data_IF_101904954528
#
_entry.id   IF_101904954528
#
_cell.length_a   1.000
_cell.length_b   1.000
_cell.length_c   1.000
_cell.angle_alpha   90.00
_cell.angle_beta   90.00
_cell.angle_gamma   90.00
#
_symmetry.space_group_name_H-M   'P 1'
#
loop_
_entity.id
_entity.type
_entity.pdbx_description
1 polymer ?
#
# COMPACT_ATOMS: atom_id res chain seq x y z
N UNK A 1 -2.55 -8.17 6.43
CA UNK A 1 -2.01 -7.22 8.09
C UNK A 1 -1.22 -8.47 9.11
N UNK A 2 -1.96 -9.21 8.96
CA UNK A 2 -1.54 -10.47 10.31
C UNK A 2 0.38 -10.65 9.99
N UNK A 3 0.39 -10.54 9.13
CA UNK A 3 1.96 -11.50 8.75
C UNK A 3 2.40 -9.88 9.06
N UNK A 4 2.24 -8.58 8.60
CA UNK A 4 2.90 -7.69 9.39
C UNK A 4 2.93 -7.25 9.98
N UNK A 5 2.03 -7.36 11.30
CA UNK A 5 2.03 -7.77 12.73
C UNK A 5 2.61 -8.63 13.53
N UNK A 6 3.47 -9.57 12.71
CA UNK A 6 3.86 -10.81 12.89
C UNK A 6 5.01 -10.61 12.93
N UNK A 7 5.67 -10.31 11.67
CA UNK A 7 6.93 -9.50 11.51
C UNK A 7 7.39 -7.97 12.40
N UNK A 8 6.83 -7.53 12.56
CA UNK A 8 7.03 -5.86 13.10
C UNK A 8 7.50 -5.59 12.32
N UNK A 9 6.67 -5.11 11.37
CA UNK A 9 6.94 -3.99 10.29
C UNK A 9 7.16 -2.73 10.62
N UNK A 10 7.51 -1.57 10.85
CA UNK A 10 6.93 -0.29 11.14
C UNK A 10 6.72 0.58 10.09
N UNK A 11 7.40 0.78 8.75
CA UNK A 11 6.75 1.13 7.90
C UNK A 11 6.20 0.23 6.58
N UNK A 12 4.64 0.77 6.22
CA UNK A 12 4.62 -0.38 4.71
C UNK A 12 3.91 0.40 4.07
N UNK A 13 3.94 0.12 2.74
CA UNK A 13 3.29 1.12 1.09
C UNK A 13 2.23 -0.30 0.69
N UNK A 14 1.18 -0.32 0.29
CA UNK A 14 -0.03 -1.65 -0.48
C UNK A 14 0.04 -0.84 -1.81
N UNK A 15 0.78 -1.61 -2.90
CA UNK A 15 0.72 -1.28 -4.45
C UNK A 15 -0.53 -2.58 -4.86
N UNK A 16 -1.41 -1.86 -5.52
CA UNK A 16 -1.77 -3.08 -6.55
C UNK A 16 -0.97 -3.38 -7.77
N UNK A 17 -1.52 -4.32 -8.28
CA UNK A 17 -0.80 -4.89 -9.31
C UNK A 17 -0.75 -4.49 -10.69
N UNK A 18 0.82 -4.07 -11.35
CA UNK A 18 0.64 -3.00 -12.46
C UNK A 18 1.68 -3.66 -12.98
N UNK A 19 1.01 -3.79 -14.14
CA UNK A 19 1.24 -5.08 -15.57
C UNK A 19 2.33 -3.80 -16.47
N UNK A 20 3.67 -3.84 -16.02
CA UNK A 20 4.28 -2.91 -16.77
C UNK A 20 4.59 -3.42 -18.33
N UNK A 21 4.72 -2.50 -19.18
CA UNK A 21 5.22 -3.16 -20.91
C UNK A 21 6.70 -4.25 -20.68
N UNK A 22 6.88 -4.65 -21.51
CA UNK A 22 7.96 -5.48 -21.86
C UNK A 22 7.76 -6.95 -20.38
N UNK A 23 7.15 -6.99 -19.67
CA UNK A 23 6.87 -7.88 -18.66
C UNK A 23 6.40 -8.69 -19.47
N UNK A 24 6.46 -10.41 -18.87
CA UNK A 24 5.52 -11.08 -19.03
C UNK A 24 4.35 -11.12 -18.88
N UNK A 25 4.11 -10.39 -17.73
CA UNK A 25 2.83 -10.55 -16.72
C UNK A 25 2.02 -9.89 -18.12
N UNK A 26 2.38 -8.50 -18.46
CA UNK A 26 1.98 -7.57 -19.52
C UNK A 26 1.61 -8.27 -20.78
N UNK A 27 2.28 -9.40 -21.26
CA UNK A 27 2.32 -10.02 -22.72
C UNK A 27 1.38 -11.07 -22.32
N UNK A 28 1.11 -11.30 -21.37
CA UNK A 28 0.41 -12.38 -20.65
C UNK A 28 -1.46 -11.83 -21.09
N UNK A 29 -1.36 -10.94 -20.16
CA UNK A 29 -2.50 -10.04 -19.81
C UNK A 29 -2.99 -9.25 -20.76
N UNK A 30 -2.18 -8.76 -21.93
CA UNK A 30 -2.30 -8.36 -23.65
C UNK A 30 -2.70 -9.62 -24.33
N UNK A 31 -2.41 -10.54 -23.97
CA UNK A 31 -2.56 -12.04 -25.03
C UNK A 31 -4.71 -12.74 -24.22
N UNK A 32 -4.47 -12.19 -23.34
CA UNK A 32 -5.70 -12.71 -22.19
C UNK A 32 -6.54 -11.25 -23.10
N UNK A 33 -6.32 -10.26 -23.41
CA UNK A 33 -7.54 -9.28 -23.79
C UNK A 33 -7.86 -8.81 -22.71
N UNK A 34 -7.27 -8.86 -21.38
CA UNK A 34 -7.42 -8.55 -20.27
C UNK A 34 -6.54 -6.78 -19.78
N UNK A 35 -6.03 -6.31 -20.56
CA UNK A 35 -5.33 -4.38 -20.58
C UNK A 35 -6.73 -3.57 -20.91
N UNK A 36 -7.04 -3.32 -19.98
CA UNK A 36 -7.93 -1.71 -19.90
C UNK A 36 -7.82 -0.38 -20.53
N UNK A 37 -6.17 -0.26 -20.83
CA UNK A 37 -5.83 1.25 -21.44
C UNK A 37 -4.12 1.06 -21.29
N UNK A 38 -3.53 1.47 -22.58
CA UNK A 38 -2.26 1.48 -22.76
C UNK A 38 -1.80 2.46 -22.74
N UNK A 39 -2.61 3.70 -21.93
CA UNK A 39 -1.82 5.42 -21.24
C UNK A 39 -1.24 4.81 -20.40
N UNK A 40 0.21 4.79 -20.20
CA UNK A 40 1.41 4.65 -19.53
C UNK A 40 1.26 5.64 -18.49
N UNK A 41 0.89 6.70 -18.17
CA UNK A 41 1.07 7.75 -16.98
C UNK A 41 -0.13 7.30 -16.27
N UNK A 42 -1.21 6.24 -16.36
CA UNK A 42 -1.92 5.38 -15.46
C UNK A 42 -1.36 4.53 -14.47
N UNK A 43 0.04 3.82 -14.90
CA UNK A 43 0.75 2.54 -14.52
C UNK A 43 1.67 3.22 -12.83
N UNK A 44 0.60 3.48 -11.69
CA UNK A 44 1.12 3.85 -11.09
C UNK A 44 1.23 3.19 -9.55
N UNK A 45 0.92 2.18 -9.47
CA UNK A 45 0.71 1.05 -8.73
C UNK A 45 -0.21 1.45 -7.48
N UNK A 46 -1.27 2.40 -7.97
CA UNK A 46 -2.69 2.95 -7.77
C UNK A 46 -3.67 2.51 -8.32
N UNK A 47 -3.38 2.41 -9.58
CA UNK A 47 -4.41 2.31 -10.60
C UNK A 47 -4.91 0.79 -11.10
N UNK A 48 -6.46 0.52 -11.22
CA UNK A 48 -6.58 -0.66 -12.55
C UNK A 48 -6.18 -0.71 -13.69
N UNK A 49 -5.35 -0.99 -14.39
CA UNK A 49 -4.87 -0.95 -15.26
C UNK A 49 -5.30 -2.33 -16.02
N UNK A 50 -5.60 -3.22 -15.66
CA UNK A 50 -6.09 -4.46 -15.72
C UNK A 50 -7.31 -4.95 -15.84
N UNK A 51 -8.03 -5.92 -16.25
CA UNK A 51 -9.50 -6.68 -15.45
C UNK A 51 -9.08 -7.80 -14.78
N UNK A 52 -9.28 -8.03 -13.57
CA UNK A 52 -9.13 -9.25 -12.66
C UNK A 52 -10.11 -10.12 -12.83
N UNK A 53 -9.75 -11.37 -12.48
CA UNK A 53 -10.51 -12.60 -12.99
C UNK A 53 -11.06 -13.01 -11.68
N UNK A 54 -11.03 -12.67 -10.54
CA UNK A 54 -12.01 -12.92 -9.52
C UNK A 54 -12.19 -12.17 -8.41
N UNK A 55 -12.29 -10.48 -8.94
CA UNK A 55 -11.89 -9.17 -8.27
C UNK A 55 -13.20 -8.53 -8.96
N UNK A 56 -13.92 -7.86 -8.58
CA UNK A 56 -14.33 -6.64 -8.94
C UNK A 56 -13.16 -5.36 -9.30
N UNK A 57 -13.09 -4.06 -9.81
CA UNK A 57 -12.29 -2.85 -9.68
C UNK A 57 -12.32 -2.14 -8.15
N UNK A 58 -13.77 -2.06 -7.90
CA UNK A 58 -14.05 -1.78 -6.37
C UNK A 58 -14.04 -2.42 -5.53
N UNK A 59 -14.06 -3.86 -5.55
CA UNK A 59 -13.75 -4.56 -4.52
C UNK A 59 -12.27 -4.13 -4.38
N UNK A 60 -11.46 -4.82 -4.90
CA UNK A 60 -9.81 -4.07 -5.31
C UNK A 60 -9.57 -3.12 -4.32
N UNK A 61 -9.77 -1.95 -5.15
CA UNK A 61 -10.10 -0.45 -4.81
C UNK A 61 -10.26 -0.27 -3.21
N UNK A 62 -11.76 -0.76 -2.73
CA UNK A 62 -12.10 -0.92 -1.58
C UNK A 62 -10.98 -1.48 -0.24
N UNK A 63 -11.11 -2.71 -0.62
CA UNK A 63 -9.59 -3.21 0.48
C UNK A 63 -7.78 -2.80 0.37
N UNK A 64 -7.87 -2.35 -0.97
CA UNK A 64 -6.60 -1.44 -1.09
C UNK A 64 -6.98 -0.21 0.19
N UNK A 65 -7.93 0.46 0.22
CA UNK A 65 -7.74 1.82 0.94
C UNK A 65 -8.46 1.01 2.54
N UNK A 66 -9.53 0.31 2.36
CA UNK A 66 -9.17 -0.46 3.88
C UNK A 66 -7.83 -0.41 4.72
N UNK A 67 -7.15 -1.25 3.91
CA UNK A 67 -5.86 -1.73 4.52
C UNK A 67 -5.04 -0.66 5.07
N UNK A 68 -4.68 0.35 3.56
CA UNK A 68 -4.62 1.93 4.15
C UNK A 68 -5.01 2.62 5.61
N UNK A 69 -6.16 2.58 5.83
CA UNK A 69 -6.95 2.93 6.70
C UNK A 69 -6.57 2.61 8.16
N UNK A 70 -7.04 0.81 8.25
CA UNK A 70 -6.55 -0.39 9.35
C UNK A 70 -4.72 0.33 9.73
N UNK A 71 -3.68 0.26 8.42
CA UNK A 71 -2.63 0.08 9.17
C UNK A 71 -1.81 1.79 9.55
N UNK A 72 -2.60 2.54 9.21
CA UNK A 72 -2.11 4.36 9.65
C UNK A 72 -2.56 4.40 10.69
N UNK A 73 -4.31 3.99 11.21
CA UNK A 73 -4.72 4.55 11.62
C UNK A 73 -3.70 4.55 13.50
N UNK A 74 -4.97 5.70 14.41
CA UNK A 74 -4.03 6.36 15.57
C UNK A 74 -3.37 4.84 16.36
N UNK A 75 -4.53 3.99 16.29
CA UNK A 75 -4.48 2.73 16.85
C UNK A 75 -3.41 2.33 16.99
N UNK A 76 -2.79 1.87 15.51
CA UNK A 76 -1.76 1.03 15.36
C UNK A 76 -0.78 1.54 15.16
N UNK A 77 -0.64 2.81 14.95
CA UNK A 77 0.57 3.67 15.05
C UNK A 77 0.77 3.65 16.46
N UNK A 78 0.11 3.96 17.32
CA UNK A 78 0.82 4.08 18.92
C UNK A 78 1.05 2.63 19.28
N UNK A 79 0.18 1.37 18.65
CA UNK A 79 1.63 0.06 19.09
C UNK A 79 2.36 -0.13 18.88
N UNK A 80 2.80 0.57 17.59
CA UNK A 80 4.06 -0.03 16.75
C UNK A 80 5.50 1.35 17.42
N UNK A 81 4.52 1.97 17.91
CA UNK A 81 5.18 3.44 18.82
C UNK A 81 5.68 2.64 20.37
N UNK A 82 4.81 2.30 20.95
CA UNK A 82 5.39 1.47 21.71
C UNK A 82 6.15 0.42 21.74
N UNK A 83 5.62 -0.71 20.75
CA UNK A 83 6.91 -1.74 20.73
C UNK A 83 8.32 -1.22 20.37
N UNK A 84 8.22 0.17 19.33
CA UNK A 84 9.90 0.54 18.99
C UNK A 84 10.46 1.13 19.90
N UNK A 85 9.78 1.70 21.47
CA UNK A 85 10.70 2.27 22.73
C UNK A 85 10.79 0.53 23.41
N UNK A 86 10.25 -0.05 23.25
CA UNK A 86 10.65 -1.63 23.89
C UNK A 86 11.88 -2.30 23.37
N UNK A 87 12.24 -1.91 22.30
CA UNK A 87 12.89 -2.77 21.58
C UNK A 87 14.57 -1.67 21.61
N UNK A 88 14.43 -0.21 22.45
CA UNK A 88 15.32 0.41 22.22
C UNK A 88 15.88 1.16 20.86
N UNK A 89 14.89 0.99 20.04
CA UNK A 89 15.27 1.62 18.73
C UNK A 89 14.89 3.23 18.37
N UNK A 90 14.24 3.84 19.49
CA UNK A 90 13.84 5.74 19.61
C UNK A 90 14.94 5.49 20.76
N UNK A 91 16.12 5.07 21.02
CA UNK A 91 17.51 5.48 22.14
C UNK A 91 17.71 7.07 21.18
N UNK A 92 17.77 6.79 19.92
CA UNK A 92 18.14 8.15 18.77
C UNK A 92 17.51 8.98 18.65
N UNK A 93 16.24 9.01 18.15
CA UNK A 93 15.19 10.23 18.13
C UNK A 93 13.58 9.41 18.07
N UNK A 94 13.03 9.28 18.78
CA UNK A 94 11.38 9.49 18.98
C UNK A 94 10.71 9.88 18.49
N UNK A 95 11.25 11.64 17.95
CA UNK A 95 10.65 12.44 17.07
C UNK A 95 10.64 12.20 15.76
N UNK A 96 11.67 10.84 15.42
CA UNK A 96 11.65 10.99 13.88
C UNK A 96 10.77 9.46 13.26
N UNK A 97 10.57 8.71 14.05
CA UNK A 97 9.69 7.82 13.90
C UNK A 97 8.32 8.26 13.95
N UNK A 98 7.78 9.39 14.64
CA UNK A 98 6.51 9.84 14.63
C UNK A 98 6.32 10.47 13.33
N UNK A 99 7.14 11.93 13.24
CA UNK A 99 7.75 12.77 12.25
C UNK A 99 6.84 11.74 10.98
N UNK A 100 7.95 10.63 10.53
CA UNK A 100 7.58 9.33 9.72
C UNK A 100 6.67 8.75 9.63
N UNK A 101 5.66 8.04 10.68
CA UNK A 101 4.20 7.61 10.99
C UNK A 101 2.94 8.61 10.53
N UNK A 102 3.43 10.05 10.93
CA UNK A 102 2.15 10.97 10.87
C UNK A 102 1.84 11.71 9.27
N UNK A 103 3.28 12.12 9.05
CA UNK A 103 3.47 12.03 7.28
C UNK A 103 3.22 11.17 6.56
N UNK A 104 3.54 9.97 7.02
CA UNK A 104 2.94 9.00 5.99
C UNK A 104 1.51 8.66 5.86
N UNK A 105 0.73 9.10 7.03
CA UNK A 105 -0.47 8.73 7.27
C UNK A 105 -1.13 9.90 6.40
N UNK A 106 -0.77 11.30 6.85
CA UNK A 106 -1.04 12.21 5.63
C UNK A 106 -0.83 12.19 4.05
N UNK A 107 0.42 11.68 4.14
CA UNK A 107 0.52 11.81 2.27
C UNK A 107 -0.96 10.25 2.09
N UNK A 108 -0.07 9.29 2.49
CA UNK A 108 -1.38 8.02 2.39
C UNK A 108 -3.07 8.21 1.92
N UNK A 109 -3.62 8.77 3.43
CA UNK A 109 -4.76 9.47 3.22
C UNK A 109 -5.27 10.46 2.02
N UNK A 110 -4.73 11.43 1.53
CA UNK A 110 -4.47 12.25 0.50
C UNK A 110 -4.32 11.39 -0.66
N UNK A 111 -3.68 10.24 -0.95
CA UNK A 111 -3.26 9.24 -2.02
C UNK A 111 -4.19 8.33 -2.31
N UNK A 112 -4.97 8.09 -0.95
CA UNK A 112 -6.03 7.03 -1.13
C UNK A 112 -7.62 7.98 -1.40
N UNK A 113 -7.88 8.95 -1.31
CA UNK A 113 -8.93 10.19 -1.20
C UNK A 113 -8.99 10.78 -3.10
N UNK A 114 -7.89 10.62 -4.21
CA UNK A 114 -8.13 10.37 -5.20
C UNK A 114 -8.65 9.62 -5.90
#
# INVERSE_FOLDING_TARGET
LEFIRKAEIDSADFSILTPFPGTPLYDKLLKEGRILTKDWSRYTYQNIVFEPKNFTKEEILSEYKKLHRIFYSYHEIAKRFVKAIRRGILNFHPFLFMIDNVFTRFYILERIKS
#
